data_IF_474471218392
#
_entry.id   IF_474471218392
#
_cell.length_a   1.000
_cell.length_b   1.000
_cell.length_c   1.000
_cell.angle_alpha   90.00
_cell.angle_beta   90.00
_cell.angle_gamma   90.00
#
_symmetry.space_group_name_H-M   'P 1'
#
loop_
_entity.id
_entity.type
_entity.pdbx_description
1 polymer ?
#
# COMPACT_ATOMS: atom_id res chain seq x y z
N UNK A 1 -19.34 -6.61 -8.65
CA UNK A 1 -19.64 -5.38 -7.28
C UNK A 1 -18.26 -4.27 -7.00
N UNK A 2 -18.97 -3.12 -6.94
CA UNK A 2 -18.66 -1.97 -6.84
C UNK A 2 -17.53 -1.92 -5.63
N UNK A 3 -16.35 -2.13 -5.63
CA UNK A 3 -15.46 -2.04 -4.44
C UNK A 3 -14.91 -1.05 -4.41
N UNK A 4 -14.56 0.19 -5.29
CA UNK A 4 -13.64 1.42 -4.91
C UNK A 4 -14.56 2.15 -5.39
N UNK A 5 -15.09 3.33 -4.82
CA UNK A 5 -15.98 4.73 -5.51
C UNK A 5 -15.72 5.82 -4.80
N UNK A 6 -15.56 6.68 -5.73
CA UNK A 6 -15.73 8.38 -5.43
C UNK A 6 -17.13 9.05 -5.63
N UNK A 7 -17.20 10.10 -4.73
CA UNK A 7 -18.55 10.52 -5.20
C UNK A 7 -18.59 12.71 -4.34
N UNK A 8 -18.27 13.40 -5.89
CA UNK A 8 -17.68 14.54 -5.97
C UNK A 8 -16.09 15.00 -5.46
N UNK A 9 -15.92 13.63 -5.53
CA UNK A 9 -14.30 13.98 -4.99
C UNK A 9 -13.37 15.32 -5.76
N UNK A 10 -12.97 15.98 -4.68
CA UNK A 10 -12.21 17.22 -5.00
C UNK A 10 -11.34 17.59 -3.98
N UNK A 11 -9.97 18.26 -4.36
CA UNK A 11 -9.24 18.71 -4.04
C UNK A 11 -8.48 19.83 -4.16
N UNK A 12 -8.78 21.06 -3.67
CA UNK A 12 -7.89 22.46 -4.01
C UNK A 12 -7.01 22.50 -2.95
N UNK A 13 -5.52 22.95 -3.51
CA UNK A 13 -4.44 23.41 -2.26
C UNK A 13 -4.20 25.21 -2.60
N UNK A 14 -5.01 25.91 -1.70
CA UNK A 14 -4.90 27.44 -1.50
C UNK A 14 -6.17 27.26 -2.53
N UNK A 15 -5.62 28.39 -3.91
CA UNK A 15 -6.40 28.88 -4.95
C UNK A 15 -6.34 28.04 -6.21
N UNK A 16 -5.49 26.81 -6.05
CA UNK A 16 -5.96 25.93 -6.77
C UNK A 16 -6.34 24.73 -6.83
N UNK A 17 -7.59 24.50 -7.65
CA UNK A 17 -8.38 23.34 -7.52
C UNK A 17 -7.52 22.27 -8.65
N UNK A 18 -7.20 21.22 -7.93
CA UNK A 18 -6.22 20.27 -8.55
C UNK A 18 -7.13 19.05 -8.59
N UNK A 19 -8.34 18.57 -8.02
CA UNK A 19 -9.24 17.79 -8.45
C UNK A 19 -10.41 18.14 -8.43
N UNK A 20 -11.64 18.45 -9.38
CA UNK A 20 -13.09 19.12 -8.92
C UNK A 20 -14.03 17.37 -9.30
N UNK A 21 -15.27 17.30 -8.49
CA UNK A 21 -16.31 16.33 -8.84
C UNK A 21 -16.08 15.60 -9.12
N UNK A 22 -14.86 14.31 -9.17
CA UNK A 22 -14.56 13.44 -9.60
C UNK A 22 -15.53 12.29 -8.93
N UNK A 23 -16.37 11.81 -9.93
CA UNK A 23 -17.38 10.98 -9.87
C UNK A 23 -16.44 9.48 -10.62
N UNK A 24 -16.32 8.30 -9.90
CA UNK A 24 -15.60 6.66 -10.73
C UNK A 24 -15.84 5.76 -9.32
N UNK A 25 -15.95 4.50 -10.30
CA UNK A 25 -16.04 3.85 -9.42
C UNK A 25 -15.73 2.28 -10.07
N UNK A 26 -14.86 1.67 -9.37
CA UNK A 26 -14.11 0.34 -9.52
C UNK A 26 -14.84 -1.20 -9.60
N UNK A 27 -15.00 -1.98 -10.01
CA UNK A 27 -15.68 -3.02 -9.99
C UNK A 27 -14.32 -4.06 -9.06
N UNK A 28 -15.14 -4.87 -8.28
CA UNK A 28 -13.89 -6.19 -8.07
C UNK A 28 -13.14 -7.03 -9.26
N UNK A 29 -11.93 -6.29 -9.30
CA UNK A 29 -11.06 -7.66 -10.46
C UNK A 29 -11.22 -6.68 -11.50
N UNK A 30 -11.62 -5.33 -12.05
CA UNK A 30 -11.30 -4.36 -12.33
C UNK A 30 -9.96 -3.24 -12.86
N UNK A 31 -9.75 -3.99 -13.91
CA UNK A 31 -7.95 -3.03 -14.24
C UNK A 31 -8.63 -1.60 -14.60
N UNK A 32 -8.38 -0.86 -14.08
CA UNK A 32 -8.68 0.63 -14.20
C UNK A 32 -7.29 1.57 -14.15
N UNK A 33 -7.44 2.52 -15.30
CA UNK A 33 -5.45 3.18 -15.77
C UNK A 33 -6.64 4.47 -15.74
N UNK A 34 -5.85 5.82 -14.87
CA UNK A 34 -6.14 6.99 -15.29
C UNK A 34 -5.12 7.50 -15.74
N UNK A 35 -5.06 8.50 -16.94
CA UNK A 35 -4.39 9.10 -18.20
C UNK A 35 -4.79 10.68 -18.35
N UNK A 36 -3.71 11.42 -18.42
CA UNK A 36 -3.94 12.49 -18.56
C UNK A 36 -2.62 13.74 -18.59
N UNK A 37 -2.68 14.65 -18.72
CA UNK A 37 -1.17 15.94 -18.85
C UNK A 37 -0.54 15.55 -17.69
N UNK A 38 0.61 16.51 -17.35
CA UNK A 38 1.43 16.49 -16.51
C UNK A 38 -0.06 17.66 -16.02
N UNK A 39 0.04 17.62 -14.47
CA UNK A 39 -0.33 18.32 -13.85
C UNK A 39 -1.99 18.36 -13.77
N UNK A 40 -2.54 17.14 -14.73
CA UNK A 40 -4.27 17.27 -14.32
C UNK A 40 -4.48 16.57 -12.97
N UNK A 41 -3.45 16.22 -11.97
CA UNK A 41 -4.79 15.74 -10.61
C UNK A 41 -4.07 14.40 -10.46
N UNK A 42 -3.77 13.78 -11.60
CA UNK A 42 -3.38 11.97 -11.11
C UNK A 42 -2.86 12.20 -10.05
N UNK A 43 -1.92 12.25 -9.75
CA UNK A 43 -1.14 11.75 -8.65
C UNK A 43 -1.76 12.38 -7.31
N UNK A 44 -2.59 14.00 -7.43
CA UNK A 44 -3.63 13.96 -6.22
C UNK A 44 -5.18 12.48 -6.16
N UNK A 45 -5.35 12.59 -7.26
CA UNK A 45 -6.56 11.70 -7.09
C UNK A 45 -5.99 10.27 -6.35
N UNK A 46 -4.22 9.51 -6.81
CA UNK A 46 -3.63 8.41 -6.08
C UNK A 46 -3.68 9.12 -4.41
N UNK A 47 -3.25 10.09 -4.16
CA UNK A 47 -2.62 10.35 -2.89
C UNK A 47 -4.31 10.54 -1.95
N UNK A 48 -5.09 10.62 -2.76
CA UNK A 48 -6.86 10.82 -2.02
C UNK A 48 -7.34 9.81 -1.40
N UNK A 49 -7.35 9.04 -2.70
CA UNK A 49 -7.52 7.16 -2.37
C UNK A 49 -6.15 6.67 -1.24
N UNK A 50 -5.35 6.59 -1.28
CA UNK A 50 -4.40 6.42 -0.67
C UNK A 50 -4.13 7.13 0.59
N UNK A 51 -4.78 7.87 1.56
CA UNK A 51 -4.64 8.64 2.37
C UNK A 51 -3.83 9.72 2.63
N UNK A 52 -2.86 9.98 1.97
CA UNK A 52 -1.61 10.79 1.77
C UNK A 52 -2.24 12.42 1.67
N UNK A 53 -2.96 12.68 0.86
CA UNK A 53 -4.19 13.59 1.00
C UNK A 53 -5.36 13.89 1.28
N UNK A 54 -6.17 14.36 2.05
CA UNK A 54 -7.86 14.49 3.02
C UNK A 54 -8.04 15.52 1.52
N UNK A 55 -8.87 14.99 1.07
CA UNK A 55 -10.52 15.69 0.23
C UNK A 55 -10.52 17.33 0.85
N UNK A 56 -10.60 17.92 0.01
CA UNK A 56 -11.46 19.16 0.33
C UNK A 56 -13.00 19.14 0.46
N UNK A 57 -13.50 18.19 -0.34
CA UNK A 57 -15.10 17.78 -0.39
C UNK A 57 -15.48 16.46 -0.96
N UNK A 58 -16.52 15.87 -1.42
CA UNK A 58 -16.92 14.90 -1.58
C UNK A 58 -16.11 13.68 -0.30
N UNK A 59 -16.50 12.33 -0.83
CA UNK A 59 -16.24 11.11 -0.60
C UNK A 59 -15.36 9.82 -1.11
N UNK A 60 -15.19 8.70 -0.35
CA UNK A 60 -14.83 7.79 -1.09
C UNK A 60 -14.75 6.63 -0.46
N UNK A 61 -15.29 5.77 -0.78
CA UNK A 61 -16.34 4.13 -0.23
C UNK A 61 -15.03 3.31 -0.61
N UNK A 62 -15.12 2.18 0.02
CA UNK A 62 -14.08 1.05 -0.49
C UNK A 62 -15.04 0.17 0.25
N UNK A 63 -15.47 -1.13 -0.44
CA UNK A 63 -16.50 -2.23 -0.04
C UNK A 63 -17.88 -1.85 0.35
N UNK A 64 -18.31 -0.47 0.14
CA UNK A 64 -19.28 0.33 0.57
C UNK A 64 -19.02 0.96 1.89
N UNK A 65 -17.63 1.06 2.36
CA UNK A 65 -17.99 1.77 4.20
C UNK A 65 -16.95 2.79 3.36
N UNK A 66 -17.44 3.46 3.91
CA UNK A 66 -16.86 5.25 3.62
C UNK A 66 -15.54 5.66 4.57
N UNK A 67 -14.37 5.87 3.49
CA UNK A 67 -12.74 5.53 4.03
C UNK A 67 -12.51 7.11 3.32
N UNK A 68 -13.59 7.84 3.52
CA UNK A 68 -12.55 9.62 3.36
C UNK A 68 -12.10 10.16 4.52
N UNK A 69 -11.04 10.46 4.13
CA UNK A 69 -9.85 11.28 5.26
C UNK A 69 -9.30 10.25 5.92
N UNK A 70 -9.20 9.25 6.07
CA UNK A 70 -8.43 8.22 6.62
C UNK A 70 -6.72 8.08 6.34
N UNK A 71 -6.25 8.08 7.65
CA UNK A 71 -4.31 8.15 7.01
C UNK A 71 -4.51 6.44 6.30
N UNK A 72 -3.35 7.20 5.40
CA UNK A 72 -2.84 5.66 4.91
C UNK A 72 -2.75 4.70 5.38
N UNK A 73 -2.13 4.21 6.93
CA UNK A 73 -2.38 3.01 7.46
C UNK A 73 -3.58 2.66 7.78
N UNK A 74 -4.90 3.27 8.14
CA UNK A 74 -5.85 2.73 8.23
C UNK A 74 -6.37 2.10 6.62
N UNK A 75 -6.49 3.36 5.87
CA UNK A 75 -6.56 2.24 4.45
C UNK A 75 -5.60 1.52 4.07
N UNK A 76 -4.82 0.94 4.55
CA UNK A 76 -3.46 -0.31 4.03
C UNK A 76 -4.02 -1.14 5.22
N UNK A 77 -4.75 -1.21 6.25
CA UNK A 77 -5.50 -2.45 7.00
C UNK A 77 -6.86 -2.79 6.63
N UNK A 78 -7.39 -2.00 5.35
CA UNK A 78 -8.78 -2.32 4.76
C UNK A 78 -8.76 -3.18 3.77
N UNK A 79 -7.11 -2.99 3.28
CA UNK A 79 -6.96 -3.74 2.05
C UNK A 79 -6.48 -3.12 0.90
N UNK A 80 -6.01 -1.70 0.88
CA UNK A 80 -6.02 -0.72 0.31
C UNK A 80 -4.01 -0.49 0.25
N UNK A 81 -3.65 -1.16 -0.86
CA UNK A 81 -2.10 -1.02 -1.17
C UNK A 81 -1.61 -0.14 -2.11
N UNK A 82 -0.90 1.09 -2.07
CA UNK A 82 0.00 1.71 -2.93
C UNK A 82 1.39 1.42 -3.54
N UNK A 83 1.52 1.22 -4.94
CA UNK A 83 3.23 0.97 -5.15
C UNK A 83 3.52 2.61 -5.17
N UNK A 84 4.81 2.31 -4.54
CA UNK A 84 5.60 4.27 -4.74
C UNK A 84 6.44 4.08 -6.15
N UNK A 85 6.37 4.93 -6.78
CA UNK A 85 7.22 4.75 -7.92
C UNK A 85 8.86 4.86 -7.27
N UNK A 86 9.33 5.39 -6.42
CA UNK A 86 10.70 5.33 -5.47
C UNK A 86 10.47 4.42 -4.73
N UNK A 87 11.07 2.57 -4.92
CA UNK A 87 10.65 2.12 -3.63
C UNK A 87 11.86 2.67 -2.83
N UNK A 88 11.97 2.72 -1.49
CA UNK A 88 13.11 2.94 -0.69
C UNK A 88 13.56 1.60 -0.01
N UNK A 89 14.20 0.87 -0.43
CA UNK A 89 14.59 -0.03 -0.15
C UNK A 89 15.68 -0.40 0.97
N UNK A 90 15.46 -0.86 2.04
CA UNK A 90 16.82 -1.44 2.85
C UNK A 90 18.40 -2.11 2.10
N UNK A 91 18.66 -0.97 1.30
CA UNK A 91 19.69 -1.45 0.79
C UNK A 91 20.42 -2.54 1.39
N UNK A 92 21.17 -2.49 2.71
CA UNK A 92 21.96 -3.05 4.19
C UNK A 92 20.78 -4.48 4.33
N UNK A 93 20.12 -4.63 3.89
CA UNK A 93 18.69 -5.63 4.13
C UNK A 93 18.95 -6.81 3.28
N UNK A 94 18.79 -7.61 2.99
CA UNK A 94 18.85 -8.87 2.58
C UNK A 94 17.17 -8.60 1.62
N UNK A 95 16.64 -9.13 0.74
CA UNK A 95 15.85 -9.45 0.00
C UNK A 95 14.23 -9.72 0.75
N UNK A 96 14.67 -11.20 1.50
CA UNK A 96 13.76 -11.43 2.72
C UNK A 96 13.54 -10.22 3.66
N UNK A 97 14.47 -9.88 3.86
CA UNK A 97 14.25 -8.44 5.19
C UNK A 97 13.45 -7.85 4.75
N UNK A 98 13.72 -6.90 3.56
CA UNK A 98 12.65 -6.07 2.67
C UNK A 98 11.56 -6.41 2.45
N UNK A 99 10.80 -7.77 2.01
CA UNK A 99 9.59 -8.23 2.19
C UNK A 99 8.83 -8.59 3.21
N UNK A 100 9.47 -8.83 4.75
CA UNK A 100 9.37 -8.98 5.80
C UNK A 100 8.75 -7.52 6.33
N UNK A 101 9.36 -6.57 5.86
CA UNK A 101 8.61 -5.38 6.65
C UNK A 101 7.21 -4.82 5.93
N UNK A 102 7.01 -5.57 4.63
CA UNK A 102 5.33 -5.65 4.41
C UNK A 102 4.66 -6.60 4.81
N UNK A 103 5.23 -7.60 5.47
CA UNK A 103 4.30 -8.69 6.25
C UNK A 103 3.90 -7.83 7.84
N UNK A 104 4.70 -6.70 8.45
CA UNK A 104 4.59 -6.83 9.73
C UNK A 104 3.19 -5.84 10.16
N UNK A 105 2.01 -5.29 8.75
CA UNK A 105 0.51 -5.18 9.20
C UNK A 105 -0.15 -6.58 9.40
N UNK A 106 0.39 -7.96 9.14
CA UNK A 106 -0.40 -9.25 9.65
C UNK A 106 0.17 -10.15 10.54
N UNK A 107 1.38 -9.09 11.35
CA UNK A 107 1.77 -9.60 12.86
C UNK A 107 0.87 -8.80 13.88
N UNK A 108 0.09 -9.45 14.27
CA UNK A 108 -1.20 -8.95 15.43
C UNK A 108 -0.01 -9.21 16.96
N UNK A 109 1.54 -9.06 17.31
CA UNK A 109 1.56 -9.30 18.33
C UNK A 109 1.91 -8.19 18.69
N UNK A 110 0.58 -7.66 19.68
CA UNK A 110 0.75 -6.12 19.88
C UNK A 110 2.23 -6.11 21.18
N UNK A 111 2.95 -4.56 21.73
CA UNK A 111 3.99 -4.82 22.36
C UNK A 111 4.37 -5.48 23.32
N UNK A 112 3.59 -5.92 24.15
CA UNK A 112 3.48 -6.74 25.51
C UNK A 112 3.60 -8.45 25.02
N UNK A 113 3.20 -8.88 23.88
CA UNK A 113 3.20 -10.17 23.99
C UNK A 113 4.88 -10.83 22.92
N UNK A 114 5.10 -9.41 22.09
CA UNK A 114 6.52 -9.37 21.77
C UNK A 114 7.77 -9.78 22.77
N UNK A 115 7.55 -8.77 24.14
CA UNK A 115 8.38 -8.44 25.12
C UNK A 115 8.10 -10.17 25.96
N UNK A 116 7.34 -10.77 26.17
CA UNK A 116 7.07 -11.92 27.02
C UNK A 116 7.98 -13.38 26.20
N UNK A 117 8.16 -13.08 24.97
CA UNK A 117 8.90 -14.09 24.58
C UNK A 117 7.97 -15.35 24.31
N UNK A 118 6.36 -15.17 23.82
CA UNK A 118 5.84 -16.41 23.86
C UNK A 118 5.73 -17.12 22.74
N UNK A 119 5.98 -18.44 22.62
CA UNK A 119 5.51 -19.42 21.28
C UNK A 119 4.84 -19.04 20.70
N UNK A 120 4.00 -18.22 20.71
CA UNK A 120 2.77 -17.54 19.69
C UNK A 120 3.52 -16.56 19.02
N UNK A 121 4.86 -15.68 19.66
CA UNK A 121 5.53 -14.47 18.46
C UNK A 121 6.34 -15.59 18.02
N UNK A 122 7.20 -16.77 18.05
CA UNK A 122 7.75 -17.36 17.08
C UNK A 122 6.62 -18.09 16.34
N UNK A 123 5.74 -18.37 16.51
CA UNK A 123 4.77 -18.98 15.35
C UNK A 123 4.35 -17.67 14.22
N UNK A 124 3.97 -16.58 14.84
CA UNK A 124 3.70 -15.36 14.13
C UNK A 124 4.77 -15.24 12.63
N UNK A 125 6.03 -15.36 13.49
CA UNK A 125 7.24 -14.81 12.61
C UNK A 125 7.74 -15.62 11.74
N UNK A 126 7.49 -16.98 11.95
CA UNK A 126 7.61 -18.10 10.87
C UNK A 126 7.03 -18.15 9.65
N UNK A 127 5.12 -17.46 10.27
CA UNK A 127 4.49 -17.73 8.96
C UNK A 127 4.65 -16.68 8.58
N UNK A 128 5.10 -15.22 8.78
CA UNK A 128 5.66 -14.03 8.28
C UNK A 128 6.67 -14.32 7.41
N UNK A 129 7.91 -15.17 7.60
CA UNK A 129 8.86 -15.43 7.19
C UNK A 129 8.19 -16.61 6.17
N UNK A 130 7.60 -17.36 6.21
CA UNK A 130 7.20 -18.48 5.07
C UNK A 130 6.07 -17.60 4.01
N UNK A 131 5.77 -16.68 4.12
CA UNK A 131 4.64 -15.87 3.23
C UNK A 131 5.74 -15.13 2.46
N UNK A 132 6.76 -14.43 3.08
CA UNK A 132 7.58 -13.52 2.58
C UNK A 132 9.03 -14.73 1.12
N UNK A 133 8.75 -15.92 1.69
CA UNK A 133 9.59 -17.00 0.49
C UNK A 133 8.32 -16.79 -0.37
N UNK A 134 7.02 -17.07 0.38
CA UNK A 134 5.93 -17.40 -1.08
C UNK A 134 5.80 -15.98 -1.88
N UNK A 135 6.22 -14.93 -1.65
CA UNK A 135 6.26 -13.65 -2.38
C UNK A 135 7.37 -14.08 -3.10
N UNK A 136 8.51 -13.39 -2.88
CA UNK A 136 9.94 -13.89 -3.41
C UNK A 136 9.69 -15.15 -4.17
N UNK A 137 9.66 -15.95 -4.38
CA UNK A 137 9.12 -17.46 -5.38
C UNK A 137 8.60 -16.87 -6.14
N UNK A 138 6.86 -16.36 -6.26
CA UNK A 138 5.95 -15.76 -7.16
C UNK A 138 7.06 -14.69 -8.09
N UNK A 139 7.38 -13.69 -7.03
CA UNK A 139 8.48 -13.22 -8.24
C UNK A 139 9.46 -13.38 -9.28
N UNK A 140 9.98 -14.80 -8.87
CA UNK A 140 11.18 -15.51 -9.36
C UNK A 140 12.55 -15.25 -9.10
N UNK A 141 12.37 -14.99 -7.67
CA UNK A 141 13.32 -14.35 -6.90
C UNK A 141 14.48 -15.29 -6.13
N UNK A 142 13.80 -16.23 -5.80
CA UNK A 142 13.85 -16.99 -4.55
C UNK A 142 15.31 -17.18 -4.51
N UNK A 143 16.35 -17.37 -5.31
CA UNK A 143 17.94 -17.87 -5.15
C UNK A 143 18.55 -16.15 -4.41
N UNK A 144 17.73 -15.32 -4.46
CA UNK A 144 18.06 -13.96 -4.19
C UNK A 144 17.91 -13.60 -2.73
N UNK A 145 16.81 -14.30 -2.12
CA UNK A 145 16.20 -14.34 -0.53
C UNK A 145 17.51 -13.69 0.14
N UNK A 146 18.53 -14.32 -0.01
CA UNK A 146 19.58 -14.03 1.04
C UNK A 146 20.64 -12.80 0.78
N UNK A 147 20.38 -12.48 -0.37
CA UNK A 147 21.19 -11.35 -1.22
C UNK A 147 20.53 -9.88 -1.11
N UNK A 148 21.50 -9.03 -0.62
CA UNK A 148 21.82 -7.81 -0.01
C UNK A 148 20.99 -6.71 -0.94
N UNK A 149 20.34 -6.35 -0.86
CA UNK A 149 18.88 -5.27 -1.80
C UNK A 149 20.06 -4.05 -2.98
N UNK A 150 21.42 -3.60 -2.01
CA UNK A 150 22.06 -2.84 -2.77
C UNK A 150 23.07 -3.60 -3.57
N UNK A 151 23.18 -4.77 -3.91
CA UNK A 151 23.65 -6.20 -4.86
C UNK A 151 22.78 -5.76 -6.10
N UNK A 152 21.23 -5.91 -6.20
CA UNK A 152 20.65 -6.01 -7.38
C UNK A 152 20.35 -5.24 -8.45
N UNK A 153 20.45 -6.42 -9.34
CA UNK A 153 20.10 -4.85 -10.63
C UNK A 153 18.72 -3.90 -10.40
N UNK A 154 18.80 -2.92 -11.00
CA UNK A 154 17.53 -2.20 -10.63
C UNK A 154 16.16 -2.52 -11.50
N UNK A 155 16.27 -3.72 -12.12
CA UNK A 155 14.82 -4.17 -12.46
C UNK A 155 14.41 -5.51 -11.35
N UNK A 156 15.37 -5.57 -10.58
CA UNK A 156 15.08 -6.65 -9.00
C UNK A 156 14.76 -5.62 -7.92
N UNK A 157 15.29 -4.39 -7.93
CA UNK A 157 14.68 -3.65 -7.26
C UNK A 157 13.26 -3.17 -7.08
#
# INVERSE_FOLDING_TARGET
>A
MVLLETRGLSKSYGKLQAVKDLDFAVEEGELRGLIGPNGAGKTTVFNLLTGFDTPTAGRIFFKGENITGLPAHKIAQKGIARAFQQSYLFMWSTVLENVLVGCHMSCRAGALREFLHTGFARRQERAARQKALEIIDFMGMGSLANELAGGLSHGHQ
#
